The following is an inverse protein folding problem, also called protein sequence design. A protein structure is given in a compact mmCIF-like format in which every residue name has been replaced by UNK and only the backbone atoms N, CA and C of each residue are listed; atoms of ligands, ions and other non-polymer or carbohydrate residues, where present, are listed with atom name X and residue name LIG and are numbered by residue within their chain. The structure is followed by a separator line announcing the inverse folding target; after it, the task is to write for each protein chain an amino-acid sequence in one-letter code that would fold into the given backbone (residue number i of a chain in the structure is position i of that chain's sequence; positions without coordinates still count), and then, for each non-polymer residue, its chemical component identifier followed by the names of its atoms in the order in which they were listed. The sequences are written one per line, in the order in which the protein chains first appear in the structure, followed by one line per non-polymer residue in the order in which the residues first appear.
data_IF_224460432217
#
_entry.id   IF_224460432217
#
_cell.length_a   1.000
_cell.length_b   1.000
_cell.length_c   1.000
_cell.angle_alpha   90.00
_cell.angle_beta   90.00
_cell.angle_gamma   90.00
#
_symmetry.space_group_name_H-M   'P 1'
#
loop_
_entity.id
_entity.type
_entity.pdbx_description
1 polymer ?
#
# COMPACT_ATOMS: atom_id res chain seq x y z
N UNK A 1 22.03 1.44 -18.35
CA UNK A 1 22.22 -0.16 -18.59
C UNK A 1 23.34 -0.47 -17.58
N UNK A 2 22.94 -1.16 -16.47
CA UNK A 2 22.78 -2.91 -16.44
C UNK A 2 21.84 -2.83 -15.30
N UNK A 3 20.53 -3.06 -15.66
CA UNK A 3 19.77 -3.78 -14.64
C UNK A 3 19.97 -5.58 -15.01
N UNK A 4 20.52 -5.81 -13.59
CA UNK A 4 20.02 -7.46 -13.70
C UNK A 4 18.88 -8.07 -14.58
N UNK A 5 19.45 -8.90 -15.43
CA UNK A 5 18.32 -9.15 -16.38
C UNK A 5 17.61 -10.38 -15.11
N UNK A 6 16.83 -10.35 -14.72
CA UNK A 6 16.19 -11.49 -14.35
C UNK A 6 15.27 -12.77 -15.25
N UNK A 7 16.18 -13.68 -15.32
CA UNK A 7 15.44 -14.82 -16.83
C UNK A 7 13.62 -14.37 -15.82
N UNK A 8 13.07 -14.10 -16.68
CA UNK A 8 11.64 -14.54 -16.19
C UNK A 8 11.40 -16.50 -16.25
N UNK A 9 10.53 -16.98 -15.74
CA UNK A 9 10.41 -18.21 -15.69
C UNK A 9 9.51 -18.45 -16.78
N UNK A 10 9.53 -19.46 -17.61
CA UNK A 10 8.74 -19.85 -18.84
C UNK A 10 6.83 -19.95 -18.23
N UNK A 11 6.50 -19.86 -19.26
CA UNK A 11 4.57 -20.24 -18.81
C UNK A 11 4.69 -21.39 -18.19
N UNK A 12 5.09 -22.50 -18.61
CA UNK A 12 5.13 -24.08 -18.28
C UNK A 12 5.59 -23.98 -16.30
N UNK A 13 6.46 -22.87 -16.42
CA UNK A 13 7.23 -22.95 -14.84
C UNK A 13 6.07 -21.85 -14.39
N UNK A 14 5.51 -21.48 -14.47
CA UNK A 14 4.37 -20.22 -13.88
C UNK A 14 3.13 -21.46 -13.55
N UNK A 15 2.96 -22.32 -13.84
CA UNK A 15 2.50 -23.47 -13.74
C UNK A 15 1.01 -24.20 -14.58
N UNK A 16 0.49 -25.27 -14.42
CA UNK A 16 -0.27 -25.42 -15.65
C UNK A 16 -1.77 -24.50 -15.49
N UNK A 17 -2.17 -24.35 -14.48
CA UNK A 17 -3.24 -23.09 -14.43
C UNK A 17 -3.00 -21.77 -15.41
N UNK A 18 -1.75 -21.33 -15.08
CA UNK A 18 -1.24 -20.04 -15.56
C UNK A 18 -1.24 -19.99 -17.50
N UNK A 19 -0.42 -21.19 -17.29
CA UNK A 19 -0.79 -21.79 -18.94
C UNK A 19 -1.18 -22.12 -19.51
N UNK A 20 -2.90 -22.72 -18.59
CA UNK A 20 -3.90 -22.92 -19.35
C UNK A 20 -5.03 -20.71 -19.52
N UNK A 21 -4.37 -20.55 -18.84
CA UNK A 21 -5.02 -18.53 -18.39
C UNK A 21 -4.51 -18.02 -19.62
N UNK A 22 -2.84 -18.18 -20.04
CA UNK A 22 -2.65 -17.43 -21.41
C UNK A 22 -2.51 -18.08 -22.51
N UNK A 23 -3.45 -19.29 -22.90
CA UNK A 23 -3.96 -19.57 -23.76
C UNK A 23 -5.33 -19.23 -24.52
N UNK A 24 -5.82 -18.46 -23.25
CA UNK A 24 -7.32 -17.79 -23.45
C UNK A 24 -7.22 -16.45 -23.66
N UNK A 25 -6.28 -15.60 -23.61
CA UNK A 25 -5.77 -14.27 -23.59
C UNK A 25 -6.26 -14.29 -25.20
N UNK A 26 -7.06 -12.94 -25.47
CA UNK A 26 -7.73 -12.37 -26.77
C UNK A 26 -6.64 -11.22 -27.04
N UNK A 27 -6.22 -10.97 -26.18
CA UNK A 27 -5.12 -9.18 -26.33
C UNK A 27 -4.58 -9.39 -25.31
N UNK A 28 -3.21 -8.61 -25.80
CA UNK A 28 -1.96 -9.15 -25.15
C UNK A 28 -2.33 -8.09 -22.93
N UNK A 29 -1.44 -8.82 -22.08
CA UNK A 29 -2.00 -8.76 -20.70
C UNK A 29 -0.87 -8.52 -19.71
N UNK A 30 -0.59 -7.10 -19.87
CA UNK A 30 1.07 -6.05 -19.47
C UNK A 30 0.54 -6.22 -17.55
N UNK A 31 1.42 -7.01 -17.48
CA UNK A 31 2.00 -6.44 -15.45
C UNK A 31 2.71 -5.41 -15.81
N UNK A 32 2.25 -4.39 -15.16
CA UNK A 32 3.35 -3.50 -14.81
C UNK A 32 3.22 -2.69 -13.42
N UNK A 33 4.12 -2.10 -12.77
CA UNK A 33 4.35 -1.43 -11.46
C UNK A 33 5.28 -0.06 -12.02
N UNK A 34 5.25 0.61 -10.92
CA UNK A 34 5.63 2.00 -11.05
C UNK A 34 6.43 2.49 -9.38
N UNK A 35 7.43 2.84 -9.31
CA UNK A 35 7.94 3.69 -8.52
C UNK A 35 8.09 5.56 -9.11
N UNK A 36 7.43 6.24 -7.57
CA UNK A 36 7.48 6.83 -7.79
C UNK A 36 8.01 7.79 -6.78
N UNK A 37 7.60 9.33 -6.83
CA UNK A 37 8.33 10.71 -5.65
C UNK A 37 7.53 10.76 -4.67
N UNK A 38 6.31 9.90 -4.69
CA UNK A 38 5.45 9.70 -3.55
C UNK A 38 4.17 8.88 -3.44
N UNK A 39 3.13 9.09 -2.93
CA UNK A 39 1.71 8.47 -2.89
C UNK A 39 0.26 8.67 -3.47
N UNK A 40 0.36 9.94 -4.22
CA UNK A 40 -0.32 10.67 -4.01
C UNK A 40 -0.84 10.94 -6.15
N UNK A 41 -1.52 10.04 -6.69
CA UNK A 41 -1.42 10.31 -8.26
C UNK A 41 -0.79 11.06 -9.06
N UNK A 42 -2.44 12.47 -8.44
CA UNK A 42 -2.70 13.89 -8.99
C UNK A 42 -1.09 14.42 -9.42
N UNK A 43 -0.53 14.52 -8.17
CA UNK A 43 1.04 15.43 -8.43
C UNK A 43 2.23 14.49 -8.10
N UNK A 44 2.49 13.38 -7.62
CA UNK A 44 3.67 13.05 -7.92
C UNK A 44 4.15 12.43 -9.18
N UNK A 45 5.38 12.39 -9.35
CA UNK A 45 5.61 11.49 -10.38
C UNK A 45 6.67 10.60 -10.78
N UNK A 46 6.59 9.72 -11.91
CA UNK A 46 6.94 8.60 -11.95
C UNK A 46 8.48 8.32 -12.14
N UNK A 47 9.51 7.71 -11.64
CA UNK A 47 10.73 7.42 -11.26
C UNK A 47 11.29 6.21 -12.00
N UNK A 48 10.56 5.37 -11.89
CA UNK A 48 10.42 3.85 -12.73
C UNK A 48 9.33 3.52 -12.90
N UNK A 49 9.22 2.69 -14.30
CA UNK A 49 8.28 2.16 -14.67
C UNK A 49 9.14 0.88 -15.41
N UNK A 50 8.20 -0.35 -14.65
CA UNK A 50 8.60 -1.84 -15.28
C UNK A 50 7.54 -2.18 -15.70
N UNK A 51 7.66 -3.13 -16.73
CA UNK A 51 6.63 -4.05 -17.47
C UNK A 51 6.92 -5.73 -17.76
N UNK A 52 6.23 -6.31 -17.96
CA UNK A 52 6.17 -7.28 -18.70
C UNK A 52 4.65 -7.76 -19.25
N UNK A 53 4.71 -8.02 -20.29
CA UNK A 53 3.65 -8.69 -21.26
C UNK A 53 3.44 -10.11 -21.52
N UNK A 54 2.72 -10.41 -21.71
CA UNK A 54 1.65 -11.65 -21.88
C UNK A 54 1.11 -11.21 -22.94
N UNK A 55 1.64 -11.91 -24.25
CA UNK A 55 0.66 -12.10 -25.45
C UNK A 55 0.29 -13.37 -25.95
N UNK A 56 -1.05 -12.90 -26.07
CA UNK A 56 -2.10 -14.11 -26.78
C UNK A 56 -1.64 -15.29 -27.57
N UNK A 57 -0.22 -15.17 -28.29
CA UNK A 57 0.63 -16.52 -28.64
C UNK A 57 0.66 -17.97 -27.81
N UNK A 58 1.01 -18.78 -28.09
CA UNK A 58 1.60 -19.59 -27.56
C UNK A 58 3.27 -19.09 -27.01
N UNK A 59 4.06 -19.05 -26.30
CA UNK A 59 4.83 -18.81 -25.54
C UNK A 59 5.07 -17.45 -25.13
N UNK A 60 4.42 -16.64 -25.49
CA UNK A 60 4.34 -15.41 -25.47
C UNK A 60 4.49 -14.13 -24.30
N UNK A 61 5.15 -14.94 -23.41
CA UNK A 61 5.61 -14.47 -22.44
C UNK A 61 7.17 -13.23 -23.07
N UNK A 62 7.25 -12.11 -22.98
CA UNK A 62 7.87 -11.55 -23.36
C UNK A 62 9.27 -10.95 -21.91
N UNK A 63 10.58 -10.64 -22.20
CA UNK A 63 11.22 -9.95 -21.13
C UNK A 63 10.71 -8.53 -20.42
N UNK A 64 10.90 -8.83 -19.21
CA UNK A 64 10.58 -7.48 -18.55
C UNK A 64 11.57 -6.37 -18.99
N UNK A 65 11.02 -4.88 -19.41
CA UNK A 65 11.36 -4.10 -19.72
C UNK A 65 11.43 -2.99 -18.89
N UNK A 66 12.48 -2.31 -18.05
CA UNK A 66 12.06 -1.30 -17.35
C UNK A 66 12.94 -0.08 -18.06
N UNK A 67 12.20 1.25 -17.37
CA UNK A 67 12.18 2.76 -17.73
C UNK A 67 12.80 3.66 -15.92
N UNK A 68 14.11 3.74 -15.68
CA UNK A 68 14.51 4.46 -15.33
C UNK A 68 13.96 6.30 -15.99
N UNK A 69 13.26 6.50 -15.10
CA UNK A 69 12.62 8.57 -15.59
C UNK A 69 12.85 9.49 -14.87
N UNK A 70 13.79 10.63 -15.42
CA UNK A 70 13.80 11.57 -14.87
C UNK A 70 12.44 12.34 -14.38
N UNK A 71 12.27 12.46 -13.42
CA UNK A 71 10.84 12.62 -12.98
C UNK A 71 10.89 14.26 -12.84
N UNK A 72 11.82 15.08 -13.20
CA UNK A 72 12.13 16.93 -13.58
C UNK A 72 11.97 17.45 -12.03
N UNK A 73 11.61 16.98 -10.94
CA UNK A 73 11.57 17.34 -9.68
C UNK A 73 12.55 16.60 -8.86
N UNK A 74 12.71 16.92 -7.22
CA UNK A 74 13.52 16.39 -6.25
C UNK A 74 12.76 15.30 -5.96
N UNK A 75 13.25 14.15 -6.09
CA UNK A 75 12.79 12.65 -4.96
C UNK A 75 13.03 13.09 -3.84
N UNK A 76 11.72 13.08 -2.89
CA UNK A 76 11.70 12.91 -1.45
C UNK A 76 12.65 11.91 -0.58
N UNK A 77 13.15 11.84 0.23
CA UNK A 77 14.16 11.41 0.71
C UNK A 77 13.02 10.09 1.33
N UNK A 78 12.26 10.13 1.64
CA UNK A 78 10.80 9.22 2.54
C UNK A 78 10.38 7.86 1.07
N UNK A 79 10.59 8.35 -0.14
CA UNK A 79 10.34 7.73 -1.47
C UNK A 79 11.85 7.04 -1.84
N UNK A 80 13.09 7.81 -1.59
CA UNK A 80 14.23 6.84 -1.54
C UNK A 80 14.35 6.11 -0.61
N UNK A 81 13.79 6.29 0.48
CA UNK A 81 14.23 5.16 1.81
C UNK A 81 13.06 3.78 1.40
N UNK A 82 12.54 4.26 0.43
CA UNK A 82 10.91 2.45 0.27
C UNK A 82 11.64 1.86 -0.70
N UNK A 83 11.84 2.31 -2.20
CA UNK A 83 12.34 2.13 -3.27
C UNK A 83 13.65 1.79 -3.69
N UNK A 84 14.70 2.29 -2.52
CA UNK A 84 16.17 2.81 -3.07
C UNK A 84 16.24 3.72 -4.22
N UNK A 85 15.82 4.39 -4.59
CA UNK A 85 16.34 5.38 -6.34
C UNK A 85 16.48 6.63 -5.57
N UNK A 86 17.77 7.12 -5.62
CA UNK A 86 17.98 8.66 -5.19
C UNK A 86 18.05 9.56 -6.79
N UNK A 87 18.04 10.86 -6.42
CA UNK A 87 17.96 11.83 -7.47
C UNK A 87 19.39 11.34 -8.31
N UNK A 88 20.62 11.17 -8.02
CA UNK A 88 21.51 10.76 -8.48
C UNK A 88 21.52 9.46 -9.41
N UNK A 89 20.26 8.73 -9.72
CA UNK A 89 20.03 7.38 -10.51
C UNK A 89 19.46 7.58 -11.41
N UNK A 90 18.61 8.87 -11.56
CA UNK A 90 17.67 9.32 -12.51
C UNK A 90 18.28 10.58 -13.69
N UNK A 91 19.97 11.02 -12.36
CA UNK A 91 20.62 12.13 -13.50
C UNK A 91 20.64 11.22 -15.08
N UNK A 92 20.34 12.22 -15.85
CA UNK A 92 20.91 12.12 -17.26
C UNK A 92 20.05 11.14 -18.05
N UNK A 93 18.95 10.24 -17.34
CA UNK A 93 17.73 9.64 -17.77
C UNK A 93 16.87 10.25 -18.23
N UNK A 94 15.49 9.63 -19.11
CA UNK A 94 15.46 10.37 -20.19
C UNK A 94 13.72 11.07 -19.22
N UNK A 95 13.27 11.60 -19.43
CA UNK A 95 12.35 12.34 -18.86
C UNK A 95 10.94 11.92 -19.54
N UNK A 96 9.80 11.94 -18.65
CA UNK A 96 8.15 11.03 -19.20
C UNK A 96 8.14 11.30 -20.86
N UNK A 97 8.29 12.70 -20.71
CA UNK A 97 7.59 13.07 -22.77
C UNK A 97 8.39 12.14 -23.12
N UNK A 98 10.14 12.15 -22.95
CA UNK A 98 10.77 10.71 -24.05
C UNK A 98 9.89 9.80 -24.35
N UNK A 99 9.41 9.06 -23.32
CA UNK A 99 9.76 7.40 -22.98
C UNK A 99 7.87 7.62 -23.63
N UNK A 100 7.08 8.59 -23.38
CA UNK A 100 5.69 8.02 -23.66
C UNK A 100 4.86 7.63 -24.41
N UNK A 101 5.98 7.70 -25.58
CA UNK A 101 5.32 6.89 -26.99
C UNK A 101 5.41 5.64 -27.20
N UNK A 102 6.71 4.92 -26.55
CA UNK A 102 7.16 4.14 -26.44
C UNK A 102 6.15 3.34 -25.38
N UNK A 103 5.62 3.91 -24.17
CA UNK A 103 4.92 3.38 -23.22
C UNK A 103 3.09 3.37 -23.82
N UNK A 104 2.79 4.02 -25.08
CA UNK A 104 1.60 4.14 -24.83
C UNK A 104 1.27 3.24 -26.34
N UNK A 105 2.92 3.05 -27.17
CA UNK A 105 2.87 1.79 -28.16
C UNK A 105 2.67 0.30 -27.48
N UNK A 106 3.26 0.38 -26.30
CA UNK A 106 3.44 -0.90 -25.21
C UNK A 106 1.78 -1.16 -25.37
N UNK A 107 1.48 -0.41 -24.47
CA UNK A 107 0.09 -0.45 -23.76
C UNK A 107 -1.19 -0.46 -24.80
N UNK A 108 -1.39 0.31 -25.88
CA UNK A 108 -2.51 0.22 -26.51
C UNK A 108 -2.93 -1.05 -26.94
N UNK A 109 -4.06 -1.23 -26.63
CA UNK A 109 -5.31 -2.57 -26.91
C UNK A 109 -5.12 -3.62 -26.41
N UNK A 110 -4.17 -3.46 -24.86
CA UNK A 110 -3.85 -4.54 -23.70
C UNK A 110 -4.81 -4.28 -22.77
N UNK A 111 -5.17 -5.39 -21.89
CA UNK A 111 -5.51 -5.36 -20.43
C UNK A 111 -4.48 -5.26 -19.82
N UNK A 112 -4.69 -5.03 -18.79
CA UNK A 112 -3.51 -4.64 -17.67
C UNK A 112 -4.06 -5.73 -15.56
N UNK A 113 -2.46 -5.87 -15.78
CA UNK A 113 -2.09 -6.55 -14.52
C UNK A 113 -1.37 -5.77 -13.19
N UNK A 114 -1.47 -5.98 -12.49
CA UNK A 114 -0.63 -5.69 -11.06
C UNK A 114 -1.06 -5.87 -9.88
N UNK A 115 -0.33 -5.58 -9.12
CA UNK A 115 -0.59 -5.33 -7.26
C UNK A 115 -1.06 -4.15 -6.87
N UNK A 116 -2.43 -3.39 -6.56
CA UNK A 116 -2.46 -2.55 -6.11
C UNK A 116 -2.58 -1.68 -7.47
N UNK A 117 -2.38 -1.83 -8.49
CA UNK A 117 -2.39 -1.20 -9.81
C UNK A 117 -3.63 -0.33 -10.41
N UNK A 118 -4.97 -0.93 -9.93
CA UNK A 118 -5.94 -0.07 -10.44
C UNK A 118 -6.21 1.22 -9.59
N UNK A 119 -5.33 1.32 -8.69
CA UNK A 119 -6.05 2.45 -7.24
C UNK A 119 -4.92 3.46 -7.33
N UNK A 120 -3.76 3.04 -8.03
CA UNK A 120 -2.44 3.48 -8.04
C UNK A 120 -1.46 3.79 -9.37
N UNK A 121 -0.70 2.60 -9.91
CA UNK A 121 -0.28 2.14 -10.78
C UNK A 121 -0.67 3.09 -12.47
N UNK A 122 -1.98 2.68 -12.66
CA UNK A 122 -2.78 3.08 -13.65
C UNK A 122 -2.86 4.73 -13.54
N UNK A 123 -3.20 5.72 -12.01
CA UNK A 123 -3.95 7.17 -12.43
C UNK A 123 -2.27 7.45 -12.34
N UNK A 124 -1.03 7.31 -11.95
CA UNK A 124 0.22 7.79 -11.89
C UNK A 124 0.28 7.94 -13.34
N UNK A 125 0.02 6.65 -14.17
CA UNK A 125 0.24 6.68 -15.34
C UNK A 125 -0.55 7.78 -16.24
N UNK A 126 -1.96 7.82 -15.92
CA UNK A 126 -2.51 8.42 -16.71
C UNK A 126 -2.52 10.02 -16.10
N UNK A 127 -1.71 10.25 -14.90
CA UNK A 127 -1.64 11.60 -14.66
C UNK A 127 -0.30 11.98 -15.35
N UNK A 128 1.06 11.51 -15.84
CA UNK A 128 2.35 11.75 -16.27
C UNK A 128 1.77 11.89 -17.95
N UNK A 129 1.02 11.37 -18.62
CA UNK A 129 0.14 11.03 -20.23
C UNK A 129 -0.01 12.61 -19.68
N UNK A 130 -1.01 12.92 -18.85
CA UNK A 130 -1.87 14.06 -19.14
C UNK A 130 -0.83 15.43 -18.97
N UNK A 131 -0.19 14.92 -18.21
CA UNK A 131 1.27 16.33 -18.42
C UNK A 131 1.83 16.49 -19.41
N UNK A 132 2.22 15.41 -20.30
CA UNK A 132 2.72 15.80 -21.82
C UNK A 132 1.76 15.72 -22.69
N UNK A 133 0.62 16.21 -22.24
CA UNK A 133 -0.46 16.51 -23.43
C UNK A 133 -0.66 14.92 -24.19
N UNK A 134 -0.86 13.95 -23.46
CA UNK A 134 -1.16 12.14 -24.31
C UNK A 134 -2.23 12.05 -23.46
N UNK A 135 -2.56 10.95 -23.66
CA UNK A 135 -3.95 10.41 -23.25
C UNK A 135 -3.79 8.96 -23.37
N UNK A 136 -4.31 7.82 -22.84
CA UNK A 136 -4.29 6.28 -22.84
C UNK A 136 -5.77 5.64 -22.45
N UNK A 137 -6.95 5.55 -23.57
CA UNK A 137 -8.03 5.54 -23.83
C UNK A 137 -7.69 3.94 -22.99
N UNK A 138 -8.86 3.75 -21.67
CA UNK A 138 -8.78 2.67 -20.99
C UNK A 138 -10.19 2.11 -20.88
N UNK A 139 -11.10 3.03 -21.80
CA UNK A 139 -12.86 2.53 -21.68
C UNK A 139 -13.19 0.99 -21.93
N UNK A 140 -12.28 0.38 -22.88
CA UNK A 140 -12.25 -1.24 -23.05
C UNK A 140 -11.56 -1.92 -22.32
N UNK A 141 -10.35 -1.17 -21.60
CA UNK A 141 -8.97 -1.95 -20.89
C UNK A 141 -9.82 -2.54 -19.74
N UNK A 142 -9.22 -4.30 -19.58
CA UNK A 142 -10.11 -4.89 -18.17
C UNK A 142 -8.46 -4.94 -17.81
N UNK A 143 -8.65 -4.69 -16.39
CA UNK A 143 -7.93 -4.84 -15.33
C UNK A 143 -8.01 -5.47 -14.04
N UNK A 144 -6.70 -6.25 -13.76
CA UNK A 144 -6.61 -7.57 -12.88
C UNK A 144 -5.52 -6.95 -11.86
N UNK A 145 -6.26 -6.60 -10.89
CA UNK A 145 -5.73 -6.36 -9.69
C UNK A 145 -5.57 -7.33 -8.45
N UNK A 146 -3.80 -7.96 -8.26
CA UNK A 146 -3.76 -8.78 -7.78
C UNK A 146 -4.18 -9.05 -6.41
N UNK A 147 -4.14 -7.84 -5.54
CA UNK A 147 -3.62 -7.08 -4.28
C UNK A 147 -5.95 -7.76 -4.36
N UNK A 148 -6.22 -7.10 -4.74
CA UNK A 148 -7.96 -7.31 -4.85
C UNK A 148 -8.37 -8.65 -4.75
N UNK A 149 -7.64 -9.32 -5.52
CA UNK A 149 -7.97 -10.95 -5.53
C UNK A 149 -7.73 -12.03 -4.10
N UNK A 150 -6.13 -11.32 -3.79
CA UNK A 150 -5.40 -11.77 -2.64
C UNK A 150 -6.19 -11.38 -1.08
N UNK A 151 -6.61 -10.01 -1.23
CA UNK A 151 -7.89 -9.27 -0.22
C UNK A 151 -9.36 -10.17 0.04
N UNK A 152 -9.24 -10.84 -1.17
CA UNK A 152 -10.97 -11.53 -1.35
C UNK A 152 -10.57 -13.20 -0.74
N UNK A 153 -9.60 -13.50 -1.38
CA UNK A 153 -9.35 -14.91 -1.04
C UNK A 153 -8.84 -15.58 0.09
N UNK A 154 -7.92 -14.51 0.91
CA UNK A 154 -7.28 -14.23 2.34
C UNK A 154 -7.64 -13.45 3.25
N UNK A 155 -8.75 -13.19 3.36
CA UNK A 155 -9.53 -12.06 4.45
C UNK A 155 -8.92 -12.31 5.56
N UNK A 156 -8.53 -11.17 6.43
CA UNK A 156 -8.11 -10.70 7.86
C UNK A 156 -9.11 -11.13 9.33
N UNK A 157 -9.26 -12.23 9.37
CA UNK A 157 -10.48 -12.11 10.22
C UNK A 157 -10.05 -13.71 10.27
N UNK A 158 -10.64 -14.05 11.76
CA UNK A 158 -10.41 -15.26 12.88
C UNK A 158 -10.79 -16.87 11.92
N UNK A 159 -11.36 -16.71 11.12
CA UNK A 159 -11.89 -17.75 10.52
C UNK A 159 -10.47 -18.18 9.42
N UNK A 160 -10.10 -17.01 8.93
CA UNK A 160 -8.82 -17.36 7.58
C UNK A 160 -7.84 -17.57 8.68
N UNK A 161 -7.63 -17.13 9.56
CA UNK A 161 -6.16 -17.50 10.82
C UNK A 161 -6.40 -18.74 11.14
N UNK A 162 -7.62 -19.42 11.62
CA UNK A 162 -7.74 -21.17 11.68
C UNK A 162 -7.55 -21.59 11.00
N UNK A 163 -7.92 -21.12 9.49
CA UNK A 163 -7.65 -22.14 8.50
C UNK A 163 -5.81 -22.09 8.02
N UNK A 164 -5.29 -20.69 8.42
CA UNK A 164 -4.30 -20.40 8.15
C UNK A 164 -2.89 -21.23 9.16
N UNK A 165 -3.14 -21.33 10.44
CA UNK A 165 -2.40 -21.91 10.91
C UNK A 165 -3.02 -23.21 11.40
N UNK A 166 -3.93 -23.50 12.18
CA UNK A 166 -4.34 -24.70 12.00
C UNK A 166 -5.17 -25.57 10.58
N UNK A 167 -5.16 -25.53 9.50
CA UNK A 167 -5.74 -25.99 8.38
C UNK A 167 -7.24 -26.59 9.27
N UNK A 168 -7.95 -25.48 9.52
CA UNK A 168 -9.27 -26.12 9.70
C UNK A 168 -10.12 -24.93 9.68
N UNK A 169 -11.66 -24.94 9.61
CA UNK A 169 -12.90 -24.20 9.65
C UNK A 169 -13.34 -23.81 10.27
N UNK A 170 -13.60 -22.30 10.86
CA UNK A 170 -14.60 -22.11 11.90
C UNK A 170 -15.59 -22.80 12.16
N UNK A 171 -15.86 -23.89 12.84
CA UNK A 171 -17.28 -23.90 12.99
C UNK A 171 -18.29 -23.37 14.50
N UNK A 172 -19.71 -22.74 13.75
CA UNK A 172 -20.44 -22.30 15.03
C UNK A 172 -19.82 -20.38 15.47
N UNK A 173 -19.04 -19.72 14.06
CA UNK A 173 -19.00 -18.77 14.17
C UNK A 173 -19.49 -17.86 14.91
N UNK A 174 -18.68 -16.63 15.35
CA UNK A 174 -19.97 -15.87 15.80
C UNK A 174 -20.96 -16.23 17.63
N UNK A 175 -20.40 -17.53 17.85
CA UNK A 175 -20.41 -18.54 19.15
C UNK A 175 -19.11 -17.52 19.89
N UNK A 176 -19.34 -17.11 21.60
CA UNK A 176 -18.12 -15.79 21.75
C UNK A 176 -17.06 -17.45 22.69
N UNK A 177 -17.94 -19.05 22.77
CA UNK A 177 -16.74 -19.71 22.98
C UNK A 177 -16.18 -20.22 21.80
N UNK A 178 -16.72 -20.73 20.95
CA UNK A 178 -16.34 -21.10 19.37
C UNK A 178 -14.97 -20.39 19.05
N UNK A 179 -14.89 -19.04 18.72
CA UNK A 179 -14.23 -17.86 18.50
C UNK A 179 -12.96 -18.06 19.84
N UNK A 180 -13.67 -18.08 21.25
CA UNK A 180 -12.35 -17.94 22.20
C UNK A 180 -11.37 -19.21 21.81
N UNK A 181 -12.13 -20.39 21.53
CA UNK A 181 -11.55 -22.04 21.47
C UNK A 181 -10.52 -21.46 20.04
N UNK A 182 -10.79 -21.26 19.17
CA UNK A 182 -10.29 -20.86 17.31
C UNK A 182 -9.16 -19.72 18.13
N UNK A 183 -9.45 -19.09 18.90
CA UNK A 183 -8.39 -17.73 19.40
C UNK A 183 -7.03 -18.80 19.74
N UNK A 184 -7.16 -19.51 20.49
CA UNK A 184 -6.68 -19.96 21.35
C UNK A 184 -5.47 -21.21 20.21
N UNK A 185 -6.04 -21.54 19.67
CA UNK A 185 -5.58 -22.76 18.56
C UNK A 185 -4.68 -21.61 17.50
N UNK A 186 -5.47 -20.52 17.06
CA UNK A 186 -4.41 -19.54 15.96
C UNK A 186 -3.32 -19.36 17.11
N UNK A 187 -3.52 -18.56 18.00
CA UNK A 187 -2.55 -18.64 18.84
C UNK A 187 -1.70 -19.53 19.04
N UNK A 188 -1.40 -20.44 19.41
CA UNK A 188 -0.71 -21.93 19.83
C UNK A 188 -0.22 -22.10 17.94
N UNK A 189 -0.73 -22.47 17.02
CA UNK A 189 -0.13 -22.56 15.23
C UNK A 189 0.61 -21.11 15.17
N UNK A 190 0.58 -19.81 15.57
CA UNK A 190 1.31 -18.84 15.29
C UNK A 190 3.17 -19.18 16.48
N UNK A 191 2.65 -19.27 17.59
CA UNK A 191 3.70 -19.65 18.18
C UNK A 191 4.62 -20.78 17.58
N UNK A 192 4.21 -21.88 17.21
CA UNK A 192 4.77 -22.69 16.13
C UNK A 192 5.12 -22.68 14.88
N UNK A 193 4.82 -21.80 14.52
CA UNK A 193 5.38 -21.50 12.86
C UNK A 193 6.03 -20.44 12.87
N UNK A 194 6.02 -19.62 14.45
CA UNK A 194 7.23 -18.17 14.16
C UNK A 194 8.45 -18.48 15.52
N UNK A 195 9.50 -19.21 15.36
CA UNK A 195 10.37 -19.24 16.12
C UNK A 195 11.17 -18.47 16.89
N UNK A 196 10.41 -16.63 16.21
CA UNK A 196 10.97 -15.80 16.58
C UNK A 196 10.22 -14.95 17.92
N UNK A 197 8.65 -15.66 18.07
CA UNK A 197 8.57 -14.81 18.92
C UNK A 197 8.53 -15.69 20.16
N UNK A 198 8.79 -14.60 21.21
CA UNK A 198 9.05 -15.32 22.44
C UNK A 198 7.44 -16.37 23.31
N UNK A 199 8.20 -16.43 24.37
CA UNK A 199 7.09 -17.24 25.02
C UNK A 199 6.76 -16.48 26.31
N UNK A 200 7.30 -15.58 26.62
CA UNK A 200 7.18 -14.70 27.87
C UNK A 200 6.02 -13.73 27.59
N UNK A 201 4.80 -13.91 28.43
CA UNK A 201 3.53 -13.14 28.19
C UNK A 201 4.23 -11.72 27.87
N UNK A 202 4.84 -10.90 28.43
CA UNK A 202 5.13 -9.50 28.88
C UNK A 202 5.94 -9.42 27.07
N UNK A 203 6.72 -9.98 27.24
CA UNK A 203 7.19 -9.99 25.23
C UNK A 203 6.42 -9.75 24.45
N UNK A 204 4.94 -10.72 24.67
CA UNK A 204 4.17 -10.97 23.80
C UNK A 204 2.99 -9.73 23.42
N UNK A 205 3.19 -9.09 24.49
CA UNK A 205 2.56 -8.16 25.08
C UNK A 205 3.29 -6.74 24.10
N UNK A 206 4.37 -6.96 24.45
CA UNK A 206 5.18 -5.64 23.72
C UNK A 206 5.07 -5.62 22.67
N UNK A 207 4.95 -6.47 22.14
CA UNK A 207 5.26 -7.11 20.29
C UNK A 207 3.49 -6.73 19.93
N UNK A 208 2.63 -7.32 20.23
CA UNK A 208 0.92 -6.61 20.10
C UNK A 208 0.57 -4.97 20.49
N UNK A 209 1.29 -4.32 21.26
CA UNK A 209 1.18 -2.85 21.97
C UNK A 209 1.92 -2.15 20.90
N UNK A 210 3.38 -2.49 20.22
CA UNK A 210 4.13 -2.38 19.34
C UNK A 210 3.64 -0.98 18.53
N UNK A 211 2.37 -1.81 17.71
CA UNK A 211 1.63 -1.17 16.80
C UNK A 211 0.48 -0.53 17.34
N UNK A 212 0.18 -0.73 18.27
CA UNK A 212 -0.59 0.51 19.36
C UNK A 212 0.18 1.86 20.12
N UNK A 213 1.71 1.38 20.21
CA UNK A 213 2.66 3.06 20.60
C UNK A 213 2.71 3.61 19.78
N UNK A 214 2.48 3.43 18.33
CA UNK A 214 2.00 4.70 17.37
C UNK A 214 0.84 5.16 17.15
N UNK A 215 -0.03 5.15 18.20
CA UNK A 215 -1.01 5.88 18.26
C UNK A 215 -1.22 6.73 19.84
N UNK A 216 -1.90 7.45 19.64
CA UNK A 216 -2.34 8.65 20.84
C UNK A 216 -3.44 8.39 21.64
N UNK A 217 -4.41 7.87 20.85
CA UNK A 217 -5.65 7.25 21.26
C UNK A 217 -6.34 5.95 20.99
N UNK A 218 -6.96 5.14 22.00
CA UNK A 218 -7.34 3.59 21.28
C UNK A 218 -7.81 4.18 19.91
N UNK A 219 -8.67 4.43 19.43
CA UNK A 219 -9.99 4.52 18.48
C UNK A 219 -8.41 4.96 17.18
N UNK A 220 -6.98 4.99 17.40
CA UNK A 220 -6.22 5.25 15.78
C UNK A 220 -6.55 6.16 15.62
N UNK A 221 -7.36 7.74 15.78
CA UNK A 221 -7.29 8.72 15.23
C UNK A 221 -6.22 9.86 15.15
N UNK A 222 -5.46 9.07 16.17
CA UNK A 222 -4.21 10.30 16.33
C UNK A 222 -3.15 9.27 16.85
N UNK A 223 -1.90 9.63 15.59
CA UNK A 223 -1.04 8.98 15.56
C UNK A 223 0.75 10.16 16.15
N UNK A 224 1.22 9.31 16.74
CA UNK A 224 2.71 10.41 17.05
C UNK A 224 3.40 10.31 16.14
N UNK A 225 3.63 11.30 15.65
CA UNK A 225 4.95 11.98 14.82
C UNK A 225 5.53 13.34 15.28
N UNK A 226 6.95 12.96 14.94
CA UNK A 226 7.47 14.49 15.52
C UNK A 226 7.23 14.62 17.16
N UNK A 227 7.20 13.76 17.80
CA UNK A 227 7.10 13.45 19.11
C UNK A 227 5.71 14.52 19.64
N UNK A 228 5.13 14.79 18.46
CA UNK A 228 3.56 15.16 18.61
C UNK A 228 2.22 14.50 18.06
N UNK A 229 0.94 14.68 18.45
CA UNK A 229 -0.21 13.97 17.93
C UNK A 229 -0.37 14.87 16.32
N UNK A 230 -0.75 14.10 15.35
CA UNK A 230 -1.14 14.37 14.33
C UNK A 230 -2.45 13.75 14.12
N UNK A 231 -3.33 13.96 12.82
CA UNK A 231 -4.46 13.32 12.54
C UNK A 231 -4.35 12.12 11.75
N UNK A 232 -4.89 10.94 11.77
CA UNK A 232 -4.64 9.84 11.34
C UNK A 232 -5.89 9.36 10.75
N UNK A 233 -6.55 10.46 10.50
CA UNK A 233 -8.20 10.40 9.22
C UNK A 233 -8.66 11.60 8.84
N UNK A 234 -9.51 10.98 8.15
CA UNK A 234 -10.19 12.53 7.58
C UNK A 234 -9.10 13.47 6.14
N UNK A 235 -9.41 14.69 6.03
CA UNK A 235 -8.56 15.24 5.10
C UNK A 235 -7.35 16.20 5.68
N UNK A 236 -7.68 16.20 7.08
CA UNK A 236 -6.43 16.12 7.45
C UNK A 236 -4.98 15.54 8.52
N UNK A 237 -5.73 14.38 7.40
CA UNK A 237 -4.43 13.53 7.86
C UNK A 237 -2.93 13.65 7.62
N UNK A 238 -1.67 13.06 9.05
CA UNK A 238 -0.42 13.51 8.69
C UNK A 238 -0.09 15.35 9.13
N UNK A 239 -1.63 16.06 9.09
CA UNK A 239 -1.61 17.30 10.00
C UNK A 239 -1.38 17.70 11.53
N UNK A 240 -0.47 18.24 12.30
CA UNK A 240 -0.46 18.68 14.05
C UNK A 240 -1.48 18.86 14.32
N UNK A 241 -2.41 18.15 15.53
CA UNK A 241 -3.24 18.78 16.62
C UNK A 241 -3.44 20.17 17.19
N UNK A 242 -1.83 20.34 16.95
CA UNK A 242 -1.17 21.53 17.55
C UNK A 242 -1.84 22.94 16.31
N UNK A 243 -1.70 22.26 15.71
CA UNK A 243 -1.86 23.49 14.50
C UNK A 243 -3.50 23.69 14.25
N UNK A 244 -4.03 22.58 14.17
CA UNK A 244 -5.37 23.02 14.16
C UNK A 244 -6.30 23.17 15.56
N UNK A 245 -5.66 23.04 16.48
CA UNK A 245 -5.64 23.85 18.15
C UNK A 245 -5.47 25.27 18.01
N UNK A 246 -4.55 25.71 17.25
CA UNK A 246 -4.34 27.32 17.30
C UNK A 246 -4.59 28.22 15.88
N UNK A 247 -5.86 26.98 14.52
CA UNK A 247 -6.26 27.84 13.50
C UNK A 247 -7.41 28.06 14.37
N UNK A 248 -8.53 29.74 13.94
CA UNK A 248 -9.50 29.50 14.10
C UNK A 248 -10.30 28.89 13.86
N UNK A 249 -10.77 28.58 12.57
CA UNK A 249 -11.67 27.50 11.32
C UNK A 249 -11.38 26.75 12.13
N UNK A 250 -10.05 25.52 12.00
CA UNK A 250 -9.83 24.58 12.75
C UNK A 250 -10.20 24.30 13.80
N UNK A 251 -10.35 24.97 14.88
CA UNK A 251 -10.83 24.95 16.18
C UNK A 251 -12.52 25.07 16.02
N UNK A 252 -13.25 24.91 15.11
CA UNK A 252 -14.52 24.55 14.91
C UNK A 252 -14.76 23.61 14.28
N UNK A 253 -13.50 23.34 13.48
CA UNK A 253 -13.78 21.27 12.90
C UNK A 253 -13.78 20.69 14.52
N UNK A 254 -12.74 20.90 15.23
CA UNK A 254 -12.12 20.38 16.39
C UNK A 254 -13.39 20.51 17.75
N UNK A 255 -14.07 21.30 17.64
CA UNK A 255 -15.49 21.33 18.15
C UNK A 255 -16.98 20.08 17.46
N UNK A 256 -16.67 19.99 16.33
CA UNK A 256 -17.80 19.42 15.68
C UNK A 256 -17.25 17.85 16.18
N UNK A 257 -15.92 16.98 16.08
CA UNK A 257 -15.94 16.25 16.41
C UNK A 257 -16.10 15.94 17.42
N UNK A 258 -16.25 16.61 18.75
CA UNK A 258 -16.65 16.18 20.31
C UNK A 258 -18.40 15.64 20.08
N UNK A 259 -19.07 16.29 19.23
CA UNK A 259 -20.05 15.91 19.18
C UNK A 259 -20.11 14.81 18.46
N UNK A 260 -19.38 14.32 17.59
CA UNK A 260 -19.32 13.05 16.78
C UNK A 260 -18.95 11.58 17.68
N UNK A 261 -19.48 10.36 16.68
CA UNK A 261 -19.60 9.26 16.99
C UNK A 261 -17.62 8.90 17.42
N UNK A 262 -16.49 9.75 17.92
CA UNK A 262 -15.53 9.69 18.23
C UNK A 262 -15.36 8.97 19.38
N UNK A 263 -14.41 8.10 19.42
CA UNK A 263 -14.08 7.44 21.12
C UNK A 263 -13.89 8.46 22.23
N UNK A 264 -14.03 8.72 23.24
CA UNK A 264 -13.94 9.45 24.32
C UNK A 264 -12.33 9.71 24.57
N UNK A 265 -11.46 8.97 24.27
CA UNK A 265 -10.06 9.04 24.23
C UNK A 265 -9.66 9.89 23.65
N UNK A 266 -9.59 9.87 22.21
CA UNK A 266 -9.70 10.87 21.22
C UNK A 266 -10.51 12.25 21.35
N UNK A 267 -11.35 11.91 21.90
CA UNK A 267 -12.28 13.93 22.16
C UNK A 267 -11.73 14.12 23.90
N UNK A 268 -10.79 13.54 24.71
CA UNK A 268 -10.43 13.76 25.81
C UNK A 268 -9.31 14.82 25.53
N UNK A 269 -8.41 14.07 23.90
CA UNK A 269 -6.96 15.03 23.36
C UNK A 269 -7.71 15.67 22.68
N UNK A 270 -8.75 16.33 22.25
CA UNK A 270 -9.01 17.03 21.78
C UNK A 270 -9.40 18.57 22.67
N UNK A 271 -9.99 18.02 23.44
CA UNK A 271 -10.65 19.33 24.65
C UNK A 271 -9.53 19.61 25.03
N UNK A 272 -8.31 18.81 25.76
CA UNK A 272 -6.94 18.77 25.71
C UNK A 272 -6.11 20.32 25.05
N UNK A 273 -5.81 19.90 23.50
CA UNK A 273 -5.45 20.79 22.32
C UNK A 273 -5.97 22.25 22.80
N UNK A 274 -7.52 22.06 22.67
CA UNK A 274 -8.33 23.27 22.30
C UNK A 274 -8.32 24.34 23.69
N UNK A 275 -7.55 23.57 24.86
CA UNK A 275 -7.14 24.53 25.67
C UNK A 275 -5.81 24.58 25.78
N UNK A 276 -5.45 24.57 24.90
CA UNK A 276 -3.49 24.73 24.82
C UNK A 276 -2.52 23.44 25.25
N UNK A 277 -3.33 22.26 25.63
CA UNK A 277 -2.80 21.36 26.61
C UNK A 277 -2.06 20.44 25.51
N UNK A 278 -1.24 20.30 24.99
CA UNK A 278 -0.54 19.62 23.76
C UNK A 278 0.34 18.55 24.39
N UNK A 279 -0.65 16.95 24.15
CA UNK A 279 0.58 16.18 24.46
C UNK A 279 1.72 15.80 24.18
N UNK A 280 3.03 15.42 24.27
CA UNK A 280 4.09 15.09 23.78
C UNK A 280 4.59 13.67 24.27
N UNK A 281 5.30 13.05 23.50
CA UNK A 281 6.12 11.94 23.72
C UNK A 281 7.16 11.99 23.94
N UNK A 282 7.81 11.95 25.36
CA UNK A 282 9.53 11.82 25.42
C UNK A 282 10.26 10.33 24.31
N UNK A 283 10.74 11.27 23.87
CA UNK A 283 11.95 9.94 23.49
C UNK A 283 12.06 8.81 23.93
N UNK A 284 12.09 7.99 22.68
CA UNK A 284 12.22 6.64 23.52
C UNK A 284 13.66 6.87 24.02
N UNK A 285 14.36 6.54 25.37
CA UNK A 285 15.75 6.77 25.46
C UNK A 285 16.08 5.03 25.09
N UNK A 286 17.21 5.29 24.21
CA UNK A 286 18.20 4.32 23.36
C UNK A 286 18.66 3.26 24.72
#
# INVERSE_FOLDING_TARGET
MTSTRRNLPSIEELGPRFAAFARRLERPLIFFDTETTGTEPATDRIVEISLVRLMPEPGGLEEARTWRIDPGVRIPIEATEIHGITNADVEGMPVFAEVADDLLALFRGADLAGFNVGRFDIRVLQAELVRVGKSLDLSQTRVIDAQVIFHQKEPRNLAAALRFYCDRELEGAHGAEADTVATLEVFAGQLDRYSDLDLDVGALHAVSNAINNGYVDLGRRFAWRDNEPVFNFGKHKGKPLRWAASDPVERGYLRSLLSSHVDEDAKLLIREALEGRIRSRKPLAD
#
